data_IF_002201272313
#
_entry.id   IF_002201272313
#
_cell.length_a   1.000
_cell.length_b   1.000
_cell.length_c   1.000
_cell.angle_alpha   90.00
_cell.angle_beta   90.00
_cell.angle_gamma   90.00
#
_symmetry.space_group_name_H-M   'P 1'
#
loop_
_entity.id
_entity.type
_entity.pdbx_description
1 polymer ?
#
# COMPACT_ATOMS: atom_id res chain seq x y z
N UNK A 1 9.22 -11.67 -12.61
CA UNK A 1 9.26 -13.21 -13.58
C UNK A 1 9.07 -14.33 -12.56
N UNK A 2 7.84 -14.72 -13.31
CA UNK A 2 7.53 -16.46 -12.65
C UNK A 2 8.35 -17.10 -12.04
N UNK A 3 9.67 -17.55 -12.34
CA UNK A 3 10.63 -17.81 -12.01
C UNK A 3 11.03 -17.98 -10.81
N UNK A 4 10.84 -16.73 -10.11
CA UNK A 4 11.72 -16.58 -8.96
C UNK A 4 10.99 -17.25 -7.56
N UNK A 5 9.54 -17.42 -7.43
CA UNK A 5 8.37 -17.75 -6.84
C UNK A 5 8.60 -18.88 -6.71
N UNK A 6 8.93 -19.68 -7.84
CA UNK A 6 8.47 -21.59 -7.94
C UNK A 6 9.02 -22.54 -6.65
N UNK A 7 10.65 -22.05 -6.79
CA UNK A 7 11.18 -22.56 -5.73
C UNK A 7 10.54 -22.50 -4.04
N UNK A 8 10.50 -21.46 -3.78
CA UNK A 8 10.18 -21.14 -2.56
C UNK A 8 8.68 -21.86 -1.81
N UNK A 9 7.78 -21.69 -3.11
CA UNK A 9 6.76 -22.11 -3.13
C UNK A 9 6.59 -23.45 -2.48
N UNK A 10 6.99 -24.60 -3.53
CA UNK A 10 7.44 -25.66 -3.98
C UNK A 10 7.72 -26.12 -1.92
N UNK A 11 8.82 -25.56 -1.55
CA UNK A 11 9.57 -25.22 -0.39
C UNK A 11 8.66 -25.36 0.81
N UNK A 12 7.45 -24.41 0.64
CA UNK A 12 6.98 -24.00 1.52
C UNK A 12 5.74 -25.37 1.43
N UNK A 13 5.57 -25.88 0.26
CA UNK A 13 3.88 -26.55 0.35
C UNK A 13 4.75 -27.69 0.91
N UNK A 14 5.89 -28.47 0.91
CA UNK A 14 6.77 -29.64 1.22
C UNK A 14 6.56 -29.59 3.24
N UNK A 15 6.78 -28.27 3.12
CA UNK A 15 7.36 -27.90 4.38
C UNK A 15 5.75 -28.01 5.49
N UNK A 16 4.43 -27.46 5.06
CA UNK A 16 2.82 -27.54 5.07
C UNK A 16 2.15 -28.92 5.05
N UNK A 17 3.18 -29.46 4.02
CA UNK A 17 2.64 -31.03 3.98
C UNK A 17 3.13 -31.76 5.59
N UNK A 18 4.21 -31.37 5.88
CA UNK A 18 4.88 -32.24 7.24
C UNK A 18 4.18 -31.55 8.84
N UNK A 19 3.85 -30.23 8.44
CA UNK A 19 3.56 -29.41 9.89
C UNK A 19 2.71 -28.63 9.19
N UNK A 20 1.19 -29.20 9.50
CA UNK A 20 0.32 -28.38 9.03
C UNK A 20 -0.28 -26.49 9.50
N UNK A 21 0.73 -26.56 11.06
CA UNK A 21 0.76 -25.33 11.31
C UNK A 21 1.76 -24.10 10.61
N UNK A 22 1.94 -24.71 9.25
CA UNK A 22 2.51 -23.74 8.17
C UNK A 22 1.74 -23.22 7.47
N UNK A 23 0.49 -23.98 7.20
CA UNK A 23 -1.24 -23.76 6.27
C UNK A 23 -0.67 -23.81 4.86
N UNK A 24 -1.38 -23.43 3.42
CA UNK A 24 -0.63 -23.38 2.58
C UNK A 24 -0.17 -22.73 2.09
N UNK A 25 0.87 -22.54 1.10
CA UNK A 25 1.28 -21.74 0.39
C UNK A 25 0.79 -20.95 -0.33
N UNK A 26 -0.42 -21.52 -0.73
CA UNK A 26 -1.52 -20.25 -1.91
C UNK A 26 -1.70 -19.34 -0.96
N UNK A 27 -2.22 -19.21 0.50
CA UNK A 27 -2.21 -18.22 1.20
C UNK A 27 -1.23 -16.83 1.16
N UNK A 28 -0.20 -16.90 0.40
CA UNK A 28 1.32 -16.12 0.49
C UNK A 28 1.36 -16.09 -1.45
N UNK A 29 0.96 -17.06 -2.15
CA UNK A 29 1.73 -16.88 -3.40
C UNK A 29 0.18 -16.49 -4.29
N UNK A 30 -0.64 -17.11 -3.96
CA UNK A 30 -1.67 -16.57 -4.83
C UNK A 30 -2.29 -15.16 -5.20
N UNK A 31 -2.29 -15.18 -6.69
CA UNK A 31 -2.95 -13.63 -7.48
C UNK A 31 -4.38 -14.29 -6.79
N UNK A 32 -4.49 -13.35 -5.06
CA UNK A 32 -5.82 -13.30 -4.70
C UNK A 32 -6.35 -11.92 -5.59
N UNK A 33 -7.12 -11.79 -6.23
CA UNK A 33 -7.65 -10.19 -6.80
C UNK A 33 -7.95 -8.96 -5.91
N UNK A 34 -8.35 -8.94 -4.78
CA UNK A 34 -7.51 -8.43 -3.49
C UNK A 34 -6.40 -8.20 -3.16
N UNK A 35 -5.13 -8.90 -3.10
CA UNK A 35 -3.86 -8.43 -2.95
C UNK A 35 -2.84 -7.80 -3.74
N UNK A 36 -3.54 -6.77 -5.00
CA UNK A 36 -2.79 -6.11 -5.51
C UNK A 36 -3.14 -4.79 -5.29
N UNK A 37 -1.60 -4.28 -5.21
CA UNK A 37 -2.07 -2.85 -5.28
C UNK A 37 -0.85 -1.99 -6.35
N UNK A 38 -1.26 -1.27 -7.13
CA UNK A 38 -0.55 -0.30 -7.42
C UNK A 38 -0.32 1.28 -7.32
N UNK A 39 0.82 1.87 -7.29
CA UNK A 39 1.46 2.97 -7.22
C UNK A 39 1.80 3.38 -8.41
N UNK A 40 1.53 4.58 -8.18
CA UNK A 40 1.68 5.83 -9.47
C UNK A 40 2.81 6.73 -9.10
N UNK A 41 2.96 7.41 -9.55
CA UNK A 41 4.09 9.09 -9.38
C UNK A 41 3.61 9.78 -10.46
N UNK A 42 3.31 11.69 -9.99
CA UNK A 42 2.98 12.47 -11.31
C UNK A 42 4.09 13.15 -10.64
N UNK A 43 4.84 13.66 -11.61
CA UNK A 43 5.70 14.67 -11.52
C UNK A 43 4.81 16.08 -12.38
N UNK A 44 4.86 17.14 -11.89
CA UNK A 44 3.95 18.66 -12.18
C UNK A 44 5.28 19.64 -12.29
N UNK A 45 5.61 20.34 -13.09
CA UNK A 45 6.27 21.27 -13.75
C UNK A 45 6.14 22.75 -12.92
N UNK A 46 4.92 22.40 -12.20
CA UNK A 46 4.32 23.12 -11.09
C UNK A 46 3.43 22.85 -10.49
N UNK A 47 2.34 24.11 -9.45
CA UNK A 47 1.42 23.53 -8.60
C UNK A 47 -0.09 23.60 -8.94
N UNK A 48 -0.37 23.84 -10.15
CA UNK A 48 -1.88 24.11 -10.65
C UNK A 48 -2.46 22.97 -9.98
N UNK A 49 -2.34 21.63 -10.45
CA UNK A 49 -2.89 20.48 -10.15
C UNK A 49 -3.19 20.17 -8.38
N UNK A 50 -2.20 20.42 -7.74
CA UNK A 50 -2.00 20.35 -6.33
C UNK A 50 -2.69 21.44 -5.70
N UNK A 51 -3.13 22.60 -6.24
CA UNK A 51 -3.57 23.55 -5.23
C UNK A 51 -5.43 23.60 -6.24
N UNK A 52 -5.48 23.23 -7.18
CA UNK A 52 -7.13 22.90 -7.60
C UNK A 52 -7.65 21.79 -6.62
N UNK A 53 -6.90 20.63 -6.50
CA UNK A 53 -7.17 19.45 -5.85
C UNK A 53 -7.10 20.20 -3.96
N UNK A 54 -6.15 20.92 -3.37
CA UNK A 54 -6.44 21.95 -2.30
C UNK A 54 -7.71 22.32 -2.05
N UNK A 55 -7.87 23.40 -3.12
CA UNK A 55 -9.36 23.98 -3.05
C UNK A 55 -10.57 22.73 -2.74
N UNK A 56 -10.40 21.56 -3.41
CA UNK A 56 -12.08 20.59 -3.49
C UNK A 56 -11.81 19.85 -2.09
N UNK A 57 -10.42 19.56 -1.56
CA UNK A 57 -9.72 19.10 -0.48
C UNK A 57 -10.11 19.76 1.06
N UNK A 58 -10.37 21.45 0.85
CA UNK A 58 -10.03 21.90 2.00
C UNK A 58 -8.56 21.84 2.56
N UNK A 59 -7.49 21.90 1.49
CA UNK A 59 -6.18 22.37 1.99
C UNK A 59 -5.29 20.91 2.12
N UNK A 60 -5.83 19.49 1.77
CA UNK A 60 -5.42 18.49 2.60
C UNK A 60 -4.50 18.18 2.38
N UNK A 61 -3.88 18.53 0.84
CA UNK A 61 -2.26 18.23 -0.02
C UNK A 61 -1.08 18.85 0.80
N UNK A 62 -1.61 20.46 0.75
CA UNK A 62 -0.77 21.37 1.23
C UNK A 62 -0.35 21.52 2.96
N UNK A 63 -1.20 20.37 3.69
CA UNK A 63 -1.00 19.82 5.09
C UNK A 63 -0.55 18.45 5.22
N UNK A 64 0.05 17.81 4.37
CA UNK A 64 0.69 16.66 4.30
C UNK A 64 -0.14 15.55 4.39
N UNK A 65 -1.95 15.76 4.09
CA UNK A 65 -2.69 14.85 4.25
C UNK A 65 -2.63 13.43 2.93
N UNK A 66 -3.36 12.88 3.12
CA UNK A 66 -3.31 11.44 2.60
C UNK A 66 -5.00 11.79 1.90
N UNK A 67 -5.20 12.16 1.36
CA UNK A 67 -6.85 11.82 0.10
C UNK A 67 -6.81 10.55 -0.17
N UNK A 68 -8.30 9.71 0.03
CA UNK A 68 -8.63 8.78 0.12
C UNK A 68 -10.10 8.77 -1.09
N UNK A 69 -9.64 8.44 -1.94
CA UNK A 69 -11.02 8.42 -3.38
C UNK A 69 -11.69 7.21 -2.99
N UNK A 70 -12.41 7.18 -2.15
CA UNK A 70 -13.40 5.93 -1.85
C UNK A 70 -14.43 5.76 -3.13
N UNK A 71 -15.42 6.54 -3.91
CA UNK A 71 -15.50 6.42 -4.76
C UNK A 71 -15.01 5.82 -5.86
N UNK A 72 -14.08 5.99 -6.12
CA UNK A 72 -13.31 5.73 -7.48
C UNK A 72 -13.30 3.85 -7.21
N UNK A 73 -13.39 3.48 -8.33
CA UNK A 73 -13.46 2.09 -8.81
C UNK A 73 -11.71 0.87 -8.36
N UNK A 74 -11.24 2.27 -8.35
CA UNK A 74 -9.82 1.61 -8.12
C UNK A 74 -9.41 1.84 -6.45
N UNK A 75 -10.19 2.62 -5.35
CA UNK A 75 -9.98 2.93 -4.61
C UNK A 75 -8.47 3.82 -4.02
N UNK A 76 -8.46 4.50 -4.91
CA UNK A 76 -7.29 5.46 -4.95
C UNK A 76 -6.90 6.39 -3.71
N UNK A 77 -5.44 6.55 -3.47
CA UNK A 77 -5.43 7.29 -2.79
C UNK A 77 -4.20 8.25 -3.17
N UNK A 78 -4.12 9.44 -2.50
CA UNK A 78 -2.94 10.33 -3.08
C UNK A 78 -2.89 11.16 -2.01
N UNK A 79 -1.17 11.57 -1.80
CA UNK A 79 -0.54 12.74 -1.34
C UNK A 79 0.21 13.68 -2.01
N UNK A 80 0.69 14.68 -1.37
CA UNK A 80 2.10 15.11 -2.19
C UNK A 80 3.42 15.23 -1.54
N UNK A 81 3.89 14.50 -2.41
CA UNK A 81 5.74 14.21 -1.19
C UNK A 81 6.04 15.69 -1.30
N UNK A 82 6.58 15.88 -0.55
CA UNK A 82 6.92 17.78 0.07
C UNK A 82 8.30 17.58 -0.38
N UNK A 83 8.30 19.00 -1.14
CA UNK A 83 9.72 19.19 -1.71
C UNK A 83 11.08 19.31 -0.75
N UNK A 84 10.81 19.24 0.54
CA UNK A 84 12.06 19.12 1.08
C UNK A 84 12.31 17.42 1.23
N UNK A 85 11.91 16.54 0.49
CA UNK A 85 12.07 15.49 0.85
C UNK A 85 13.17 14.62 0.01
N UNK A 86 13.60 15.60 -0.95
CA UNK A 86 14.54 14.98 -1.90
C UNK A 86 15.36 16.30 -1.64
N UNK A 87 16.92 16.25 -1.05
CA UNK A 87 17.77 17.30 -0.90
C UNK A 87 17.55 18.16 -2.38
N UNK A 88 17.61 17.58 -3.67
CA UNK A 88 18.32 18.05 -4.75
C UNK A 88 17.15 18.55 -5.84
N UNK A 89 15.40 18.28 -5.08
CA UNK A 89 14.19 18.49 -5.97
C UNK A 89 14.35 20.26 -5.90
N UNK A 90 13.79 20.67 -6.86
CA UNK A 90 13.55 21.69 -7.29
C UNK A 90 12.29 22.19 -6.80
N UNK A 91 12.14 23.57 -6.27
CA UNK A 91 11.04 23.60 -5.66
C UNK A 91 10.05 24.11 -7.00
N UNK A 92 10.13 24.41 -8.30
CA UNK A 92 9.31 24.16 -9.25
C UNK A 92 8.54 23.01 -9.45
N UNK A 93 9.04 21.91 -8.84
CA UNK A 93 8.85 20.49 -9.23
C UNK A 93 7.94 20.27 -8.00
N UNK A 94 6.47 20.04 -8.13
CA UNK A 94 6.22 19.06 -7.16
C UNK A 94 5.57 17.33 -7.87
N UNK A 95 5.54 16.80 -6.74
CA UNK A 95 5.46 15.01 -6.74
C UNK A 95 4.17 14.64 -6.01
N UNK A 96 3.22 14.03 -7.05
CA UNK A 96 2.27 13.36 -6.36
C UNK A 96 2.18 11.96 -6.17
N UNK A 97 2.21 11.98 -4.82
CA UNK A 97 2.23 9.74 -4.87
C UNK A 97 0.92 9.29 -4.83
N UNK A 98 0.50 8.18 -5.44
CA UNK A 98 -0.61 7.51 -5.12
C UNK A 98 -0.70 6.09 -5.40
N UNK A 99 -1.47 5.85 -4.76
CA UNK A 99 -1.67 4.31 -4.76
C UNK A 99 -3.21 3.82 -4.95
N UNK A 100 -3.69 3.05 -5.55
CA UNK A 100 -4.73 2.04 -6.07
C UNK A 100 -4.67 0.85 -5.06
N UNK A 101 -6.15 0.62 -4.67
CA UNK A 101 -6.32 -0.86 -4.24
C UNK A 101 -7.25 -1.41 -4.56
N UNK A 102 -7.71 -1.48 -5.50
CA UNK A 102 -8.09 -2.52 -6.54
C UNK A 102 -7.80 -1.87 -8.27
N UNK A 103 -6.43 -2.39 -8.40
CA UNK A 103 -6.03 -1.64 -9.65
C UNK A 103 -6.71 -2.87 -10.81
N UNK A 104 -6.80 -3.80 -10.59
CA UNK A 104 -7.79 -5.26 -11.45
C UNK A 104 -9.09 -4.73 -11.46
N UNK A 105 -9.55 -4.02 -10.97
CA UNK A 105 -11.53 -3.54 -11.37
C UNK A 105 -11.21 -2.31 -12.34
N UNK A 106 -11.89 -2.14 -13.28
CA UNK A 106 -12.39 -1.12 -14.72
C UNK A 106 -12.29 0.12 -13.93
N UNK A 107 -11.35 0.83 -14.40
CA UNK A 107 -11.54 2.45 -14.19
C UNK A 107 -12.69 3.29 -14.56
N UNK A 108 -13.18 4.21 -13.90
CA UNK A 108 -14.59 4.82 -13.71
C UNK A 108 -14.55 5.23 -15.37
N UNK A 109 -13.20 5.72 -15.66
CA UNK A 109 -13.72 6.85 -17.31
C UNK A 109 -12.83 5.75 -18.14
N UNK A 110 -11.49 5.24 -18.20
CA UNK A 110 -10.65 4.78 -18.93
C UNK A 110 -11.55 3.07 -19.27
N UNK A 111 -12.13 2.55 -18.05
CA UNK A 111 -12.53 0.94 -18.77
C UNK A 111 -11.97 0.12 -18.47
N UNK A 112 -11.18 0.35 -18.47
CA UNK A 112 -10.01 -0.56 -18.39
C UNK A 112 -9.14 -0.83 -16.81
N UNK A 113 -8.35 -1.83 -16.66
CA UNK A 113 -7.53 -2.28 -15.37
C UNK A 113 -6.60 -1.35 -15.57
N UNK A 114 -5.69 -0.36 -14.47
CA UNK A 114 -5.00 0.25 -14.23
C UNK A 114 -3.44 -0.03 -14.54
N UNK A 115 -3.41 -1.64 -14.69
CA UNK A 115 -2.14 -2.28 -15.36
C UNK A 115 -2.37 -1.89 -16.80
N UNK A 116 -3.54 -1.75 -17.78
CA UNK A 116 -3.39 -1.71 -19.19
C UNK A 116 -3.59 -0.20 -19.23
N UNK A 117 -3.61 0.93 -18.42
CA UNK A 117 -3.82 1.77 -18.57
C UNK A 117 -2.45 2.28 -18.83
N UNK A 118 -2.83 3.92 -19.58
CA UNK A 118 -0.85 4.80 -19.79
C UNK A 118 -0.87 5.81 -18.61
N UNK A 119 -0.16 6.28 -18.44
CA UNK A 119 0.28 7.32 -17.41
C UNK A 119 -1.02 8.42 -17.80
N UNK A 120 -1.60 8.46 -18.70
CA UNK A 120 -2.65 9.52 -19.27
C UNK A 120 -3.15 9.65 -18.99
N UNK A 121 -4.02 7.74 -18.76
CA UNK A 121 -5.17 7.26 -18.74
C UNK A 121 -5.27 7.31 -16.90
N UNK A 122 -4.43 6.97 -16.36
CA UNK A 122 -4.12 6.78 -14.97
C UNK A 122 -4.63 8.65 -14.04
N UNK A 123 -3.75 9.56 -15.13
CA UNK A 123 -4.14 10.82 -14.26
C UNK A 123 -5.22 11.75 -14.51
N UNK A 124 -6.03 10.78 -15.94
CA UNK A 124 -7.62 11.16 -16.36
C UNK A 124 -8.39 10.64 -15.52
N UNK A 125 -8.21 9.30 -14.78
CA UNK A 125 -9.15 8.92 -13.51
C UNK A 125 -8.88 9.94 -12.36
N UNK A 126 -7.59 10.12 -11.97
CA UNK A 126 -7.41 10.70 -10.91
C UNK A 126 -7.58 12.16 -11.19
N UNK A 127 -7.95 13.13 -11.79
CA UNK A 127 -7.95 14.27 -12.10
C UNK A 127 -10.13 14.27 -12.16
N UNK A 128 -10.62 13.55 -12.86
CA UNK A 128 -12.03 13.12 -12.96
C UNK A 128 -12.77 12.94 -11.42
N UNK A 129 -11.97 11.90 -10.41
CA UNK A 129 -12.41 12.04 -9.07
C UNK A 129 -12.54 13.19 -8.45
N UNK A 130 -11.74 14.47 -9.03
CA UNK A 130 -11.80 15.59 -8.24
C UNK A 130 -12.83 16.65 -8.80
N UNK A 131 -13.39 16.53 -9.64
CA UNK A 131 -14.25 16.97 -10.68
C UNK A 131 -13.70 18.52 -11.27
N UNK A 132 -12.65 18.04 -12.09
CA UNK A 132 -11.29 19.02 -12.68
C UNK A 132 -11.66 18.60 -14.22
N UNK A 133 -12.31 18.06 -14.67
CA UNK A 133 -12.16 17.47 -16.33
C UNK A 133 -12.09 18.69 -17.10
N UNK A 134 -12.91 19.70 -16.73
CA UNK A 134 -13.16 21.11 -17.34
C UNK A 134 -11.89 22.19 -17.43
N UNK A 135 -10.84 21.45 -17.01
CA UNK A 135 -9.03 22.53 -16.36
C UNK A 135 -8.02 20.90 -17.26
N UNK A 136 -8.78 20.19 -18.13
CA UNK A 136 -7.56 19.34 -18.04
C UNK A 136 -6.64 19.36 -19.19
N UNK A 137 -6.83 20.05 -19.98
CA UNK A 137 -5.63 20.50 -20.84
C UNK A 137 -4.59 21.06 -20.58
N UNK A 138 -4.85 22.22 -19.51
CA UNK A 138 -4.49 22.97 -18.79
C UNK A 138 -3.60 22.18 -17.91
N UNK A 139 -4.20 20.88 -16.75
CA UNK A 139 -3.21 20.27 -16.08
C UNK A 139 -2.60 19.46 -16.69
N UNK A 140 -2.68 19.02 -17.98
CA UNK A 140 -1.71 18.11 -19.13
C UNK A 140 -0.16 18.89 -19.22
N UNK A 141 -0.72 20.40 -19.64
CA UNK A 141 0.81 21.40 -19.97
C UNK A 141 1.50 21.23 -19.56
N UNK A 142 1.32 20.94 -17.74
CA UNK A 142 1.60 20.97 -16.31
C UNK A 142 2.44 19.40 -15.90
N UNK A 143 2.16 18.38 -16.67
CA UNK A 143 2.97 17.13 -16.27
C UNK A 143 3.95 16.89 -16.92
N UNK A 144 5.19 16.53 -16.44
CA UNK A 144 6.08 16.05 -16.93
C UNK A 144 6.48 14.65 -17.37
N UNK A 145 5.53 13.91 -16.38
CA UNK A 145 5.94 12.21 -16.43
C UNK A 145 4.68 11.90 -15.48
N UNK A 146 4.40 10.30 -15.79
CA UNK A 146 3.30 9.81 -14.68
C UNK A 146 3.67 8.31 -14.83
N UNK A 147 4.37 7.93 -13.73
CA UNK A 147 4.77 6.52 -14.06
C UNK A 147 4.22 6.07 -13.33
N UNK A 148 3.46 4.57 -13.88
CA UNK A 148 2.98 4.01 -12.70
C UNK A 148 4.04 2.43 -12.39
N UNK A 149 3.79 1.57 -11.07
CA UNK A 149 4.69 0.92 -10.76
C UNK A 149 3.59 0.17 -9.76
N UNK A 150 3.86 -1.12 -10.52
CA UNK A 150 3.07 -2.48 -10.55
C UNK A 150 3.36 -3.00 -9.65
N UNK A 151 3.09 -3.20 -8.02
CA UNK A 151 3.73 -3.75 -7.19
C UNK A 151 2.51 -4.73 -6.29
N UNK A 152 2.47 -6.43 -6.84
CA UNK A 152 2.22 -7.17 -6.36
C UNK A 152 2.70 -7.62 -5.22
N UNK A 153 1.62 -6.85 -3.74
CA UNK A 153 2.11 -7.48 -2.17
C UNK A 153 1.17 -8.76 -2.86
N UNK A 154 1.71 -9.77 -2.14
CA UNK A 154 1.12 -10.83 -1.84
C UNK A 154 0.49 -10.75 -0.39
N UNK A 155 -0.53 -10.90 0.26
CA UNK A 155 -0.98 -11.30 1.85
C UNK A 155 -1.09 -9.88 2.45
N UNK A 156 -1.11 -9.27 2.42
CA UNK A 156 -1.12 -8.16 3.64
C UNK A 156 -2.33 -7.17 3.69
N UNK A 157 -3.12 -6.94 2.63
CA UNK A 157 -4.12 -6.01 2.91
C UNK A 157 -5.20 -6.48 3.20
N UNK A 158 -5.75 -7.61 2.76
CA UNK A 158 -7.36 -8.61 2.50
C UNK A 158 -7.05 -9.53 2.44
N UNK A 159 -5.99 -10.08 3.67
CA UNK A 159 -6.12 -11.52 4.27
C UNK A 159 -7.07 -12.34 4.48
N UNK A 160 -8.31 -12.94 4.76
CA UNK A 160 -9.09 -13.33 5.73
C UNK A 160 -8.58 -13.45 7.28
N UNK A 161 -9.43 -12.78 8.11
CA UNK A 161 -9.03 -12.90 9.48
C UNK A 161 -8.46 -14.71 9.89
N UNK A 162 -7.36 -15.15 10.19
CA UNK A 162 -6.83 -16.26 10.95
C UNK A 162 -5.94 -16.99 9.32
N UNK A 163 -5.95 -16.12 8.45
CA UNK A 163 -5.05 -16.81 7.54
C UNK A 163 -3.54 -16.35 7.50
N UNK A 164 -3.13 -15.56 8.67
CA UNK A 164 -1.86 -15.02 8.77
C UNK A 164 -0.94 -16.16 9.54
N UNK A 165 0.07 -16.44 9.85
CA UNK A 165 1.01 -17.78 10.30
C UNK A 165 1.03 -16.67 12.05
N UNK A 166 1.10 -17.98 12.78
CA UNK A 166 1.55 -17.68 14.08
C UNK A 166 3.29 -17.47 14.20
N UNK A 167 3.40 -16.66 14.86
CA UNK A 167 5.27 -16.21 14.50
C UNK A 167 5.91 -16.89 15.09
N UNK A 168 5.62 -18.43 15.95
CA UNK A 168 6.42 -19.43 16.22
C UNK A 168 5.55 -19.91 15.74
N UNK A 169 4.64 -21.02 14.65
CA UNK A 169 4.11 -22.22 14.37
C UNK A 169 3.89 -22.86 15.25
N UNK A 170 2.75 -23.69 15.52
CA UNK A 170 2.91 -24.70 16.49
C UNK A 170 3.23 -25.71 16.13
N UNK A 171 3.95 -26.70 17.70
CA UNK A 171 4.97 -27.37 17.45
C UNK A 171 6.41 -27.49 17.29
N UNK A 172 6.24 -26.00 16.70
CA UNK A 172 7.95 -25.88 15.86
C UNK A 172 8.81 -24.99 17.29
N UNK A 173 9.73 -25.25 17.55
CA UNK A 173 10.84 -24.53 18.04
C UNK A 173 11.99 -23.47 17.97
N UNK A 174 12.56 -24.18 16.87
CA UNK A 174 13.85 -23.45 16.02
C UNK A 174 13.42 -22.33 14.71
N UNK A 175 12.33 -22.16 14.58
CA UNK A 175 11.56 -21.29 13.47
C UNK A 175 10.90 -20.19 13.86
N UNK A 176 10.84 -19.08 13.22
CA UNK A 176 9.76 -17.93 13.73
C UNK A 176 9.63 -17.35 12.43
N UNK A 177 8.37 -17.01 11.87
CA UNK A 177 8.05 -16.01 10.68
C UNK A 177 7.95 -14.70 11.35
N UNK A 178 7.94 -13.45 10.33
CA UNK A 178 8.15 -12.40 10.72
C UNK A 178 7.84 -11.68 10.02
N UNK A 179 7.08 -10.29 9.91
CA UNK A 179 6.66 -9.71 8.29
C UNK A 179 5.11 -9.75 8.37
N UNK A 180 4.53 -9.00 7.49
CA UNK A 180 2.91 -9.00 7.08
C UNK A 180 2.54 -10.28 7.35
N UNK A 181 3.29 -11.33 7.08
CA UNK A 181 2.63 -12.72 7.42
C UNK A 181 2.27 -13.05 9.05
N UNK A 182 3.30 -12.79 9.57
CA UNK A 182 3.03 -13.28 10.78
C UNK A 182 1.77 -12.37 11.49
N UNK A 183 1.28 -13.36 12.32
CA UNK A 183 0.08 -12.69 13.29
C UNK A 183 0.48 -12.16 14.54
N UNK A 184 0.31 -10.68 14.85
CA UNK A 184 0.85 -9.97 16.08
C UNK A 184 -0.35 -9.67 16.69
N UNK A 185 -0.73 -9.85 17.96
CA UNK A 185 -1.60 -9.00 18.71
C UNK A 185 -1.52 -7.57 18.74
N UNK A 186 -0.94 -6.72 17.95
CA UNK A 186 -0.43 -5.81 17.46
C UNK A 186 -1.24 -5.12 16.18
N UNK A 187 -2.54 -4.33 16.48
CA UNK A 187 -3.65 -3.99 15.64
C UNK A 187 -3.02 -3.22 14.93
N UNK A 188 -1.70 -3.00 14.31
CA UNK A 188 -1.71 -1.92 13.26
C UNK A 188 -1.16 -2.33 11.90
N UNK A 189 -2.04 -2.48 11.57
CA UNK A 189 -2.06 -3.19 9.58
C UNK A 189 -1.01 -2.52 9.06
N UNK A 190 -0.24 -2.70 8.35
CA UNK A 190 0.42 -1.78 7.20
C UNK A 190 1.81 -0.57 7.62
N UNK A 191 2.30 -0.70 8.41
CA UNK A 191 3.51 -0.12 8.96
C UNK A 191 4.69 -0.91 8.55
N UNK A 192 5.60 -0.20 8.71
CA UNK A 192 7.27 -0.92 9.19
C UNK A 192 7.15 -1.16 10.76
N UNK A 193 6.55 -0.39 11.29
CA UNK A 193 6.52 -0.87 12.85
C UNK A 193 5.85 -2.03 13.19
N UNK A 194 4.86 -2.43 12.69
CA UNK A 194 4.27 -4.24 12.26
C UNK A 194 5.35 -5.09 12.37
N UNK A 195 6.23 -4.60 11.13
CA UNK A 195 7.30 -5.97 10.28
C UNK A 195 8.34 -5.76 11.67
N UNK A 196 8.55 -4.84 12.14
CA UNK A 196 9.61 -4.43 12.92
C UNK A 196 9.20 -5.08 14.18
N UNK A 197 7.86 -4.81 15.04
CA UNK A 197 7.63 -5.62 15.72
C UNK A 197 7.32 -6.99 15.46
N UNK A 198 6.71 -7.45 14.95
CA UNK A 198 6.84 -9.02 14.69
C UNK A 198 8.38 -9.69 14.31
N UNK A 199 8.70 -9.04 14.04
CA UNK A 199 10.51 -9.82 13.91
C UNK A 199 11.19 -9.16 15.14
N UNK A 200 11.28 -8.05 16.23
CA UNK A 200 11.04 -8.37 17.61
C UNK A 200 10.86 -9.84 18.27
N UNK A 201 9.53 -9.75 18.49
CA UNK A 201 9.08 -11.13 18.85
C UNK A 201 9.21 -12.33 18.83
N UNK A 202 9.48 -12.76 16.91
CA UNK A 202 10.23 -13.36 16.76
C UNK A 202 11.39 -14.10 17.45
N UNK A 203 12.49 -12.70 17.38
CA UNK A 203 14.13 -13.13 18.03
C UNK A 203 13.61 -13.40 19.56
N UNK A 204 12.90 -12.75 20.12
CA UNK A 204 12.52 -12.61 21.58
C UNK A 204 11.61 -14.19 22.05
N UNK A 205 11.12 -14.40 21.46
CA UNK A 205 10.33 -16.13 21.51
C UNK A 205 11.72 -17.03 21.16
N UNK A 206 12.40 -17.04 20.44
CA UNK A 206 13.12 -17.92 19.67
C UNK A 206 14.69 -17.84 20.42
N UNK A 207 14.84 -16.71 21.17
CA UNK A 207 16.02 -16.92 21.86
C UNK A 207 15.43 -16.91 23.78
N UNK A 208 14.32 -16.71 23.89
CA UNK A 208 13.87 -16.62 25.09
C UNK A 208 13.52 -15.99 26.35
N UNK A 209 13.93 -14.90 26.08
CA UNK A 209 13.73 -13.76 26.73
C UNK A 209 12.52 -12.87 26.70
N UNK A 210 12.38 -13.00 28.19
CA UNK A 210 11.80 -11.91 28.50
C UNK A 210 11.55 -10.41 28.55
N UNK A 211 11.86 -10.17 27.71
CA UNK A 211 12.43 -8.85 27.27
C UNK A 211 10.44 -7.86 26.70
N UNK A 212 9.70 -7.27 27.82
CA UNK A 212 8.84 -6.57 27.56
C UNK A 212 8.71 -5.94 26.07
N UNK A 213 7.80 -6.12 25.15
CA UNK A 213 7.65 -5.76 24.04
C UNK A 213 7.23 -4.65 24.32
N UNK A 214 7.31 -3.09 23.19
CA UNK A 214 6.90 -1.46 23.35
C UNK A 214 5.52 -2.17 22.80
N UNK A 215 4.33 -2.09 23.96
CA UNK A 215 2.95 -1.99 23.74
C UNK A 215 2.96 -0.14 22.55
N UNK A 216 3.44 0.04 21.42
CA UNK A 216 2.33 0.98 21.01
C UNK A 216 1.38 1.35 21.69
N UNK A 217 0.40 2.05 22.41
CA UNK A 217 -0.45 2.51 22.78
C UNK A 217 -1.20 3.07 21.24
N UNK A 218 -1.93 2.23 21.14
CA UNK A 218 -3.10 3.02 19.96
C UNK A 218 -2.95 4.63 19.90
N UNK A 219 -2.54 5.77 19.47
CA UNK A 219 -2.62 7.29 19.64
C UNK A 219 -4.34 6.66 19.06
N UNK A 220 -5.17 6.83 19.95
CA UNK A 220 -7.13 7.51 19.56
C UNK A 220 -7.18 8.33 18.63
N UNK A 221 -7.18 7.67 17.51
CA UNK A 221 -7.90 8.24 16.28
C UNK A 221 -9.28 9.09 16.95
N UNK A 222 -8.82 10.66 16.67
CA UNK A 222 -9.62 11.59 17.56
C UNK A 222 -10.79 11.82 16.47
N UNK A 223 -12.25 11.02 16.07
CA UNK A 223 -13.18 11.76 15.24
C UNK A 223 -12.78 13.42 15.19
N UNK A 224 -13.10 13.71 14.31
CA UNK A 224 -13.13 14.73 13.48
C UNK A 224 -14.89 14.46 13.44
N UNK A 225 -15.11 15.04 14.42
CA UNK A 225 -17.03 15.03 14.19
C UNK A 225 -17.32 16.37 13.24
N UNK A 226 -17.95 15.62 12.65
CA UNK A 226 -18.76 17.03 11.01
C UNK A 226 -19.59 17.83 12.14
N UNK A 227 -19.12 19.33 12.40
CA UNK A 227 -19.67 20.03 12.52
C UNK A 227 -20.92 20.66 11.62
#
# INVERSE_FOLDING_TARGET
>A
APKLYSKPFELWEKLAEKHPSFKSPDLFFDEFEGNMSEEFTITLSNKLLPELIDKVTCGALGRNGIIVLDDSNWKMTVCAVPSTYFKDQSQDITVLWGCAMRPNCDGDRSGKTMTECSGAEILYELVSCFNLDEVWDDICETVVNVIPCHRRYGTSYLSPVNSKLEIIPTGIKNFAVSGDFAESDNDTVFSEEYIVSTARTASYKLMKTNRKMFESKPKSFREVKKS
#
